data_IF_377314615997
#
_entry.id   IF_377314615997
#
_cell.length_a   1.000
_cell.length_b   1.000
_cell.length_c   1.000
_cell.angle_alpha   90.00
_cell.angle_beta   90.00
_cell.angle_gamma   90.00
#
_symmetry.space_group_name_H-M   'P 1'
#
loop_
_entity.id
_entity.type
_entity.pdbx_description
1 polymer ?
#
# COMPACT_ATOMS: atom_id res chain seq x y z
N UNK A 1 -29.13 -26.06 55.92
CA UNK A 1 -27.76 -25.35 54.56
C UNK A 1 -28.22 -25.02 53.67
N UNK A 2 -27.39 -23.86 53.29
CA UNK A 2 -28.19 -23.32 52.24
C UNK A 2 -27.15 -23.30 51.33
N UNK A 3 -27.61 -23.96 50.18
CA UNK A 3 -26.60 -24.50 48.98
C UNK A 3 -26.52 -23.11 48.10
N UNK A 4 -25.75 -22.19 47.57
CA UNK A 4 -25.62 -20.74 46.98
C UNK A 4 -24.98 -21.50 45.67
N UNK A 5 -25.35 -21.85 44.75
CA UNK A 5 -25.37 -21.58 43.80
C UNK A 5 -24.36 -20.46 42.79
N UNK A 6 -23.07 -20.97 42.55
CA UNK A 6 -22.34 -19.89 42.13
C UNK A 6 -22.69 -20.11 40.34
N UNK A 7 -22.84 -19.07 39.42
CA UNK A 7 -23.08 -19.01 37.96
C UNK A 7 -22.00 -18.70 37.57
N UNK A 8 -20.88 -19.37 36.81
CA UNK A 8 -19.81 -18.83 36.06
C UNK A 8 -20.41 -17.46 35.09
N UNK A 9 -19.82 -16.60 35.81
CA UNK A 9 -19.30 -15.26 34.96
C UNK A 9 -18.77 -15.95 33.54
N UNK A 10 -18.98 -15.93 32.31
CA UNK A 10 -18.23 -16.18 30.99
C UNK A 10 -18.03 -14.53 31.03
N UNK A 11 -17.04 -14.56 31.19
CA UNK A 11 -15.77 -13.05 30.66
C UNK A 11 -15.95 -13.39 28.96
N UNK A 12 -16.72 -12.26 28.63
CA UNK A 12 -16.63 -12.11 27.10
C UNK A 12 -15.01 -11.88 26.50
N UNK A 13 -13.93 -12.16 26.57
CA UNK A 13 -12.64 -11.79 25.98
C UNK A 13 -12.87 -11.18 24.45
N UNK A 14 -12.82 -9.93 24.47
CA UNK A 14 -13.00 -8.80 24.10
C UNK A 14 -11.32 -9.36 22.98
N UNK A 15 -11.24 -10.14 21.58
CA UNK A 15 -10.33 -9.80 21.11
C UNK A 15 -9.32 -8.31 21.21
N UNK A 16 -7.98 -8.23 21.57
CA UNK A 16 -7.47 -7.17 21.47
C UNK A 16 -7.57 -6.58 20.25
N UNK A 17 -7.65 -5.69 19.71
CA UNK A 17 -7.71 -5.16 18.36
C UNK A 17 -5.78 -5.23 18.04
N UNK A 18 -5.96 -5.12 16.27
CA UNK A 18 -4.77 -5.66 16.48
C UNK A 18 -3.70 -4.55 16.31
N UNK A 19 -2.60 -4.57 16.78
CA UNK A 19 -1.70 -3.43 16.63
C UNK A 19 -0.13 -3.35 15.96
N UNK A 20 0.27 -2.07 16.08
CA UNK A 20 1.62 -2.44 15.06
C UNK A 20 2.37 -3.22 15.62
N UNK A 21 3.72 -3.80 14.58
CA UNK A 21 3.92 -5.33 14.68
C UNK A 21 2.94 -6.41 14.69
N UNK A 22 1.94 -6.53 14.93
CA UNK A 22 1.26 -8.02 14.73
C UNK A 22 1.59 -8.11 13.65
N UNK A 23 1.73 -9.38 12.96
CA UNK A 23 1.73 -10.34 11.68
C UNK A 23 0.13 -10.77 11.38
N UNK A 24 -0.50 -10.16 10.20
CA UNK A 24 -1.33 -10.60 9.89
C UNK A 24 -1.04 -11.51 8.34
N UNK A 25 -1.72 -12.94 8.76
CA UNK A 25 -1.46 -13.74 7.57
C UNK A 25 -3.10 -14.47 7.04
N UNK A 26 -3.67 -14.16 5.96
CA UNK A 26 -5.09 -14.65 5.02
C UNK A 26 -4.80 -14.49 3.70
N UNK A 27 -5.71 -15.55 3.08
CA UNK A 27 -6.05 -15.34 2.08
C UNK A 27 -6.72 -14.15 1.68
N UNK A 28 -5.94 -13.55 0.46
CA UNK A 28 -6.52 -11.99 0.22
C UNK A 28 -8.17 -12.04 -0.09
N UNK A 29 -8.91 -12.75 -0.26
CA UNK A 29 -10.37 -12.79 -0.30
C UNK A 29 -10.85 -12.51 0.96
N UNK A 30 -10.31 -13.40 2.16
CA UNK A 30 -10.61 -13.38 3.79
C UNK A 30 -10.12 -12.24 4.77
N UNK A 31 -8.81 -11.31 3.53
CA UNK A 31 -8.46 -9.89 3.86
C UNK A 31 -9.13 -8.59 3.51
N UNK A 32 -9.36 -8.89 2.36
CA UNK A 32 -10.73 -7.85 1.89
C UNK A 32 -11.75 -8.05 2.90
N UNK A 33 -12.03 -9.30 3.17
CA UNK A 33 -14.02 -8.95 4.26
C UNK A 33 -13.44 -8.54 5.57
N UNK A 34 -11.99 -8.62 6.00
CA UNK A 34 -11.56 -7.42 7.26
C UNK A 34 -11.24 -6.86 6.79
N UNK A 35 -11.22 -5.73 5.60
CA UNK A 35 -10.99 -4.74 5.88
C UNK A 35 -12.62 -3.93 6.13
N UNK A 36 -12.66 -2.95 6.87
CA UNK A 36 -13.58 -1.76 7.44
C UNK A 36 -13.94 -1.34 6.34
N UNK A 37 -15.61 -0.93 5.64
CA UNK A 37 -16.19 -0.54 4.56
C UNK A 37 -16.33 0.88 4.97
N UNK A 38 -16.18 1.70 4.50
CA UNK A 38 -16.99 3.38 4.84
C UNK A 38 -16.75 4.20 3.59
N UNK A 39 -17.59 5.20 4.29
CA UNK A 39 -17.51 6.42 2.70
C UNK A 39 -16.13 7.08 3.13
N UNK A 40 -15.65 7.38 1.94
CA UNK A 40 -14.30 8.35 1.51
C UNK A 40 -14.69 9.63 2.01
N UNK A 41 -13.60 10.67 2.20
CA UNK A 41 -14.10 11.70 2.06
C UNK A 41 -12.49 12.34 2.00
N UNK A 42 -12.22 13.07 1.10
CA UNK A 42 -11.18 14.15 0.51
C UNK A 42 -11.00 15.74 1.32
N UNK A 43 -11.99 15.75 2.39
CA UNK A 43 -11.91 16.90 3.39
C UNK A 43 -10.98 17.41 4.14
N UNK A 44 -10.15 18.49 3.52
CA UNK A 44 -8.75 18.84 4.18
C UNK A 44 -7.67 18.17 3.69
N UNK A 45 -7.68 17.61 2.74
CA UNK A 45 -6.48 16.74 2.06
C UNK A 45 -5.28 17.61 1.38
N UNK A 46 -4.42 17.44 1.94
CA UNK A 46 -2.96 18.24 1.26
C UNK A 46 -1.78 17.27 0.91
N UNK A 47 -1.75 17.54 -0.22
CA UNK A 47 -0.07 16.47 -0.65
C UNK A 47 0.35 16.82 0.77
N UNK A 48 0.88 17.98 0.98
CA UNK A 48 2.31 18.10 1.75
C UNK A 48 1.50 17.59 3.48
N UNK A 49 0.81 17.04 3.68
CA UNK A 49 0.46 16.54 4.77
C UNK A 49 0.90 15.20 4.76
N UNK A 50 1.81 14.81 3.71
CA UNK A 50 2.61 13.11 3.72
C UNK A 50 3.62 13.80 3.10
N UNK A 51 4.92 13.85 4.56
CA UNK A 51 6.14 14.24 4.08
C UNK A 51 6.93 13.41 3.30
N UNK A 52 7.51 13.28 2.01
CA UNK A 52 8.15 12.30 1.02
C UNK A 52 9.07 13.66 0.00
N UNK A 53 10.04 12.78 -0.08
CA UNK A 53 10.97 11.81 0.13
C UNK A 53 11.79 12.19 1.07
N UNK A 54 12.13 11.03 1.97
CA UNK A 54 13.11 11.25 2.61
C UNK A 54 14.13 10.67 2.77
N UNK A 55 15.40 11.16 3.23
CA UNK A 55 16.78 10.45 3.39
C UNK A 55 16.54 9.91 5.22
N UNK A 56 16.22 8.89 4.94
CA UNK A 56 15.60 7.99 6.40
C UNK A 56 17.07 7.93 7.46
N UNK A 57 17.83 6.93 6.81
CA UNK A 57 19.14 6.47 7.09
C UNK A 57 20.34 7.65 6.90
N UNK A 58 20.09 8.46 6.00
CA UNK A 58 21.48 9.33 5.74
C UNK A 58 22.17 9.03 4.91
N UNK A 59 21.77 8.35 3.83
CA UNK A 59 22.89 8.08 3.17
C UNK A 59 23.49 9.06 1.74
N UNK A 60 22.50 9.46 1.77
CA UNK A 60 22.32 10.75 0.72
C UNK A 60 21.13 10.41 -0.35
N UNK A 61 20.97 9.53 -0.39
CA UNK A 61 19.54 8.83 -1.22
C UNK A 61 18.23 9.05 0.10
N UNK A 62 17.29 9.51 -1.21
CA UNK A 62 15.64 9.50 -0.65
C UNK A 62 15.44 8.66 -1.00
N UNK A 63 13.81 8.03 -0.16
CA UNK A 63 13.33 7.30 -0.63
C UNK A 63 12.77 6.49 -2.18
N UNK A 64 12.54 7.86 -2.81
CA UNK A 64 12.66 7.49 -4.62
C UNK A 64 13.66 6.88 -4.72
N UNK A 65 14.78 7.39 -4.81
CA UNK A 65 16.22 7.06 -4.97
C UNK A 65 16.76 5.36 -4.89
N UNK A 66 15.99 5.02 -3.51
CA UNK A 66 15.79 3.88 -2.77
C UNK A 66 15.04 2.84 -3.44
N UNK A 67 14.03 3.09 -4.24
CA UNK A 67 12.93 2.14 -4.60
C UNK A 67 13.66 2.21 -6.35
N UNK A 68 14.36 3.44 -6.97
CA UNK A 68 14.59 3.13 -8.24
C UNK A 68 15.81 2.47 -8.13
N UNK A 69 16.75 2.76 -7.02
CA UNK A 69 17.69 1.48 -6.82
C UNK A 69 17.77 0.35 -6.99
N UNK A 70 16.64 -0.45 -5.74
CA UNK A 70 16.16 -1.70 -5.83
C UNK A 70 15.60 -1.89 -6.52
N UNK A 71 15.23 -1.62 -7.30
CA UNK A 71 13.92 -2.26 -8.35
C UNK A 71 14.47 -2.45 -9.75
N UNK A 72 15.49 -1.64 -10.13
CA UNK A 72 16.59 -1.69 -11.45
C UNK A 72 16.88 -3.43 -11.67
N UNK A 73 16.03 -4.14 -12.92
CA UNK A 73 16.64 -5.09 -13.65
C UNK A 73 18.39 -5.34 -13.87
N UNK A 74 18.84 -4.18 -14.57
CA UNK A 74 20.05 -3.69 -14.50
C UNK A 74 20.65 -2.26 -13.46
N UNK A 75 21.26 -2.83 -12.45
CA UNK A 75 21.70 -1.53 -11.52
C UNK A 75 22.05 0.20 -12.62
N UNK A 76 21.93 0.90 -12.05
CA UNK A 76 22.47 1.91 -12.64
C UNK A 76 23.92 2.33 -11.96
N UNK A 77 24.55 3.07 -12.31
CA UNK A 77 25.80 3.72 -11.61
C UNK A 77 25.39 4.99 -10.68
N UNK A 78 25.29 4.81 -9.87
CA UNK A 78 25.41 5.62 -8.33
C UNK A 78 26.51 6.86 -8.51
N UNK A 79 25.88 8.55 -8.90
CA UNK A 79 27.02 8.97 -8.99
C UNK A 79 26.59 10.06 -7.64
N UNK A 80 27.12 11.05 -6.92
CA UNK A 80 27.12 11.88 -5.88
C UNK A 80 26.11 12.41 -5.77
N UNK A 81 25.13 12.54 -4.53
CA UNK A 81 23.67 12.93 -3.98
C UNK A 81 22.95 11.71 -4.51
N UNK A 82 22.78 10.84 -4.67
CA UNK A 82 21.92 9.67 -5.03
C UNK A 82 21.33 9.91 -6.89
N UNK A 83 22.60 10.24 -7.39
CA UNK A 83 22.49 10.49 -9.13
C UNK A 83 22.30 9.34 -9.75
N UNK A 84 21.36 8.87 -10.05
CA UNK A 84 21.28 7.68 -10.61
C UNK A 84 21.54 7.93 -12.72
N UNK A 85 22.46 6.85 -13.23
CA UNK A 85 22.66 7.22 -14.63
C UNK A 85 23.03 5.55 -15.07
N UNK A 86 22.06 5.63 -16.56
CA UNK A 86 22.24 3.71 -17.15
C UNK A 86 20.99 3.73 -16.25
N UNK A 87 21.34 2.36 -16.27
CA UNK A 87 19.80 1.24 -15.98
C UNK A 87 19.24 1.05 -16.50
N UNK A 88 18.07 -0.37 -15.92
CA UNK A 88 17.07 -0.81 -17.01
C UNK A 88 16.25 -1.35 -15.79
N UNK A 89 14.59 -0.72 -16.22
CA UNK A 89 13.52 -0.75 -15.04
C UNK A 89 12.57 -1.68 -16.27
N UNK A 90 11.53 -2.15 -15.22
CA UNK A 90 10.45 -2.71 -15.72
C UNK A 90 9.04 -2.27 -14.95
N UNK A 91 8.19 -1.67 -15.54
CA UNK A 91 7.13 -1.35 -15.29
C UNK A 91 6.04 -2.63 -15.30
N UNK A 92 5.59 -2.47 -14.56
CA UNK A 92 4.53 -3.77 -14.29
C UNK A 92 3.18 -3.19 -15.05
N UNK A 93 3.46 -1.94 -15.05
CA UNK A 93 1.80 -1.29 -15.14
C UNK A 93 1.70 -1.82 -16.63
N UNK A 94 2.60 -1.34 -17.29
CA UNK A 94 2.20 -1.52 -18.96
C UNK A 94 3.30 -2.29 -19.38
N UNK A 95 3.97 -3.11 -18.90
CA UNK A 95 4.81 -4.39 -19.38
C UNK A 95 6.06 -3.65 -20.49
N UNK A 96 6.42 -2.89 -20.24
CA UNK A 96 7.37 -2.37 -20.78
C UNK A 96 8.70 -1.88 -19.55
N UNK A 97 9.42 -1.81 -20.85
CA UNK A 97 11.23 -1.63 -20.14
C UNK A 97 11.61 -0.33 -20.45
N UNK A 98 12.51 0.47 -19.48
CA UNK A 98 12.88 2.08 -19.53
C UNK A 98 14.12 1.91 -19.10
N UNK A 99 15.12 2.67 -20.21
CA UNK A 99 16.65 2.71 -19.86
C UNK A 99 17.15 4.10 -19.05
N UNK A 100 15.98 4.49 -18.39
CA UNK A 100 16.44 6.21 -18.02
C UNK A 100 15.56 5.79 -16.82
N UNK A 101 16.18 6.78 -15.69
CA UNK A 101 15.20 6.63 -14.81
C UNK A 101 14.22 7.95 -14.71
N UNK A 102 14.67 8.88 -15.88
CA UNK A 102 13.50 10.32 -15.33
C UNK A 102 12.22 9.78 -16.40
N UNK A 103 12.05 8.15 -17.21
CA UNK A 103 10.72 8.12 -17.53
C UNK A 103 9.86 7.33 -16.40
N UNK A 104 10.64 6.95 -15.53
CA UNK A 104 9.76 6.34 -14.24
C UNK A 104 9.48 7.47 -13.53
N UNK A 105 8.34 7.33 -12.51
CA UNK A 105 7.58 7.78 -11.06
C UNK A 105 7.82 6.65 -10.45
N UNK A 106 8.12 6.85 -9.02
CA UNK A 106 7.66 5.89 -7.83
C UNK A 106 6.07 6.36 -7.40
N UNK A 107 5.20 5.39 -7.73
CA UNK A 107 3.98 5.10 -7.24
C UNK A 107 3.95 4.61 -5.80
N UNK A 108 3.08 5.64 -5.17
CA UNK A 108 2.14 4.59 -3.92
C UNK A 108 1.24 3.85 -4.37
N UNK A 109 1.74 2.69 -4.39
CA UNK A 109 0.77 1.53 -4.92
C UNK A 109 -1.16 1.92 -4.26
N UNK A 110 -1.18 2.73 -3.02
CA UNK A 110 -2.32 3.27 -2.57
C UNK A 110 -2.17 4.49 -2.89
N UNK A 111 -2.50 5.40 -3.70
CA UNK A 111 -2.37 6.78 -3.85
C UNK A 111 -2.36 7.67 -2.17
N UNK A 112 -1.47 8.42 -1.92
CA UNK A 112 -1.33 9.31 -0.88
C UNK A 112 -3.36 9.82 -0.56
N UNK A 113 -3.73 10.00 -1.92
CA UNK A 113 -5.23 11.31 -1.34
C UNK A 113 -5.90 9.77 -1.19
N UNK A 114 -6.06 8.61 -1.51
CA UNK A 114 -6.92 7.77 -1.31
C UNK A 114 -6.13 7.28 -0.27
N UNK A 115 -5.33 7.32 0.32
CA UNK A 115 -5.35 7.09 1.73
C UNK A 115 -5.59 7.40 2.75
N UNK A 116 -5.86 9.11 2.51
CA UNK A 116 -6.31 10.11 2.83
C UNK A 116 -7.94 9.61 3.14
N UNK A 117 -8.86 9.53 2.22
CA UNK A 117 -10.48 9.05 1.73
C UNK A 117 -10.52 7.87 2.79
N UNK A 118 -9.53 6.87 2.98
CA UNK A 118 -9.53 5.50 3.65
C UNK A 118 -9.03 5.54 5.14
N UNK A 119 -8.73 6.64 5.73
CA UNK A 119 -8.99 7.33 7.22
C UNK A 119 -7.54 7.60 7.77
N UNK A 120 -6.85 8.14 6.68
CA UNK A 120 -4.95 8.82 7.10
C UNK A 120 -5.42 10.07 7.16
N UNK A 121 -6.82 10.66 6.98
CA UNK A 121 -7.03 11.87 7.81
C UNK A 121 -6.74 12.01 9.19
N UNK A 122 -7.19 10.98 10.18
CA UNK A 122 -6.52 11.20 11.41
C UNK A 122 -5.94 10.63 11.74
N UNK A 123 -4.71 10.18 11.25
CA UNK A 123 -3.21 10.23 11.77
C UNK A 123 -2.55 11.07 11.95
N UNK A 124 -1.65 10.64 12.76
CA UNK A 124 -0.78 12.12 13.16
C UNK A 124 -0.09 12.28 11.77
N UNK A 125 0.99 13.64 11.91
CA UNK A 125 2.05 13.74 10.86
C UNK A 125 3.12 12.68 10.64
N UNK A 126 3.24 12.01 11.70
CA UNK A 126 4.49 11.05 11.87
C UNK A 126 3.77 9.95 10.88
N UNK A 127 2.64 9.32 10.75
CA UNK A 127 2.13 8.18 10.50
C UNK A 127 2.12 8.35 9.28
N UNK A 128 1.57 9.37 8.57
CA UNK A 128 1.57 9.69 7.27
C UNK A 128 2.77 9.93 6.64
N UNK A 129 4.20 10.61 7.26
CA UNK A 129 5.24 10.45 6.87
C UNK A 129 5.36 8.84 6.96
N UNK A 130 5.67 8.15 7.64
CA UNK A 130 5.77 6.30 7.83
C UNK A 130 5.32 6.31 6.21
N UNK A 131 3.98 6.36 6.26
CA UNK A 131 3.62 5.63 4.76
C UNK A 131 3.80 6.11 3.86
N UNK A 132 4.11 7.36 3.67
CA UNK A 132 4.77 7.78 2.02
C UNK A 132 6.12 7.58 2.27
N UNK A 133 6.81 6.88 2.72
CA UNK A 133 7.76 6.69 2.76
C UNK A 133 8.60 4.95 3.38
N UNK A 134 7.55 4.50 3.14
CA UNK A 134 7.19 2.67 3.59
C UNK A 134 8.15 1.89 2.34
N UNK A 135 9.59 1.64 2.94
CA UNK A 135 10.34 0.59 2.44
C UNK A 135 10.52 -0.46 3.41
N UNK A 136 9.52 -0.91 4.26
CA UNK A 136 9.71 -1.83 5.02
C UNK A 136 8.75 -3.25 4.55
N UNK A 137 7.88 -2.68 3.42
CA UNK A 137 6.91 -3.41 2.34
C UNK A 137 7.47 -2.99 1.37
N UNK A 138 7.96 -4.31 0.21
CA UNK A 138 8.20 -4.03 -0.79
C UNK A 138 7.01 -3.61 -2.00
N UNK A 139 5.63 -3.57 -1.34
CA UNK A 139 4.13 -3.59 -2.33
C UNK A 139 3.67 -1.95 -1.78
N UNK A 140 4.24 -1.21 -0.79
CA UNK A 140 3.95 0.17 -0.99
C UNK A 140 4.47 1.14 -2.01
N UNK A 141 5.48 1.05 -2.22
CA UNK A 141 6.12 1.66 -3.56
C UNK A 141 6.50 1.07 -4.44
N UNK A 142 6.51 1.54 -5.73
CA UNK A 142 6.80 0.54 -6.84
C UNK A 142 7.18 1.44 -8.16
N UNK A 143 8.57 1.41 -8.48
CA UNK A 143 8.87 1.86 -10.03
C UNK A 143 7.69 1.42 -11.04
N UNK A 144 7.29 2.95 -11.83
CA UNK A 144 6.76 2.33 -12.99
C UNK A 144 6.42 3.50 -13.74
N UNK A 145 5.66 3.20 -15.16
CA UNK A 145 6.43 4.58 -16.20
C UNK A 145 5.73 5.91 -15.13
N UNK A 146 6.24 7.19 -15.91
CA UNK A 146 5.81 7.95 -15.64
C UNK A 146 4.10 8.31 -16.03
N UNK A 147 3.70 7.70 -17.37
CA UNK A 147 2.54 8.11 -18.12
C UNK A 147 1.54 6.99 -17.36
N UNK A 148 1.90 5.78 -17.02
CA UNK A 148 0.81 5.12 -16.20
C UNK A 148 0.79 5.50 -15.05
N UNK A 149 1.36 6.40 -14.19
CA UNK A 149 1.55 6.59 -12.66
C UNK A 149 0.65 7.77 -11.96
N UNK A 150 1.14 8.73 -14.10
CA UNK A 150 0.35 9.71 -13.81
C UNK A 150 -1.38 9.98 -14.61
N UNK A 151 -1.56 8.67 -15.43
CA UNK A 151 -2.70 7.98 -15.43
C UNK A 151 -3.55 7.86 -14.71
N UNK A 152 -3.17 7.27 -13.79
CA UNK A 152 -3.47 6.33 -12.07
C UNK A 152 -4.17 7.78 -11.73
N UNK A 153 -3.25 8.51 -11.35
CA UNK A 153 -3.48 9.80 -10.73
C UNK A 153 -3.66 9.40 -8.56
N UNK A 154 -5.02 9.24 -8.58
CA UNK A 154 -5.37 9.02 -6.94
C UNK A 154 -6.67 8.17 -6.97
N UNK A 155 -6.43 7.59 -8.46
CA UNK A 155 -8.24 6.83 -8.21
C UNK A 155 -7.52 5.45 -7.67
N UNK A 156 -8.91 4.49 -7.10
CA UNK A 156 -8.54 3.61 -6.71
C UNK A 156 -9.33 2.63 -8.17
N UNK A 157 -9.08 1.03 -7.36
CA UNK A 157 -9.41 0.02 -8.37
C UNK A 157 -10.86 -0.10 -8.91
N UNK A 158 -11.77 0.31 -8.75
CA UNK A 158 -12.90 0.65 -9.43
C UNK A 158 -13.11 1.70 -10.33
N UNK A 159 -11.84 2.56 -10.43
CA UNK A 159 -11.77 3.95 -11.79
C UNK A 159 -10.53 3.25 -12.41
N UNK A 160 -9.19 2.85 -11.66
CA UNK A 160 -8.30 2.34 -12.18
C UNK A 160 -7.86 1.37 -12.33
N UNK A 161 -7.14 0.54 -13.22
CA UNK A 161 -6.35 -0.89 -13.53
C UNK A 161 -5.30 -0.35 -14.69
N UNK A 162 -4.16 -1.24 -14.14
CA UNK A 162 -3.17 -1.52 -15.04
C UNK A 162 -3.56 -1.54 -16.37
N UNK A 163 -2.85 -1.28 -17.22
CA UNK A 163 -2.80 -1.61 -18.57
C UNK A 163 -2.75 -2.87 -18.89
N UNK A 164 -1.64 -3.42 -18.54
CA UNK A 164 -1.27 -5.05 -19.05
C UNK A 164 -2.01 -5.72 -17.62
N UNK A 165 -2.71 -6.21 -18.57
CA UNK A 165 -3.87 -7.37 -18.08
C UNK A 165 -3.11 -8.43 -17.04
N UNK A 166 -1.79 -8.76 -17.47
CA UNK A 166 -1.24 -9.74 -16.66
C UNK A 166 -1.16 -9.42 -15.20
N UNK A 167 -0.72 -7.92 -15.06
CA UNK A 167 -0.39 -7.43 -13.67
C UNK A 167 -1.56 -7.43 -12.61
N UNK A 168 -2.76 -7.39 -13.60
CA UNK A 168 -3.82 -7.10 -12.44
C UNK A 168 -4.12 -7.52 -10.92
N UNK A 169 -3.86 -8.98 -11.34
CA UNK A 169 -4.13 -9.61 -9.82
C UNK A 169 -3.39 -9.39 -8.66
N UNK A 170 -1.76 -9.25 -9.21
CA UNK A 170 -0.97 -8.85 -8.28
C UNK A 170 -1.39 -7.24 -7.54
N UNK A 171 -1.73 -6.91 -8.64
CA UNK A 171 -2.17 -5.21 -8.52
C UNK A 171 -3.30 -5.46 -6.92
N UNK A 172 -4.41 -6.04 -7.53
CA UNK A 172 -5.15 -5.81 -6.32
C UNK A 172 -4.82 -7.00 -5.16
N UNK A 173 -3.88 -7.51 -5.28
CA UNK A 173 -3.63 -8.62 -4.03
C UNK A 173 -2.54 -7.53 -3.30
N UNK A 174 -1.94 -6.57 -3.58
CA UNK A 174 -0.63 -5.50 -3.16
C UNK A 174 -1.83 -4.66 -2.48
N UNK A 175 -2.71 -4.23 -3.23
CA UNK A 175 -3.91 -2.75 -2.95
C UNK A 175 -4.27 -3.38 -1.43
N UNK A 176 -4.74 -4.85 -1.47
CA UNK A 176 -5.38 -5.10 -0.25
C UNK A 176 -4.29 -5.00 0.90
N UNK A 177 -3.35 -5.77 0.74
CA UNK A 177 -2.23 -5.71 1.63
C UNK A 177 -1.82 -4.73 2.21
N UNK A 178 -1.37 -3.34 1.49
CA UNK A 178 -0.73 -2.04 1.68
C UNK A 178 -1.90 -1.90 2.61
N UNK A 179 -3.55 -2.22 1.90
CA UNK A 179 -4.72 -1.73 2.94
C UNK A 179 -4.87 -2.20 4.38
N UNK A 180 -4.83 -3.76 4.08
CA UNK A 180 -4.25 -4.33 5.47
C UNK A 180 -3.23 -3.60 6.61
N UNK A 181 -2.07 -3.77 5.85
CA UNK A 181 -0.95 -3.18 6.97
C UNK A 181 -1.01 -2.05 7.37
N UNK A 182 -1.89 -1.22 6.79
CA UNK A 182 -2.23 0.23 7.52
C UNK A 182 -3.46 0.59 8.15
N UNK A 183 -3.85 -0.49 8.25
CA UNK A 183 -5.90 -0.69 8.60
C UNK A 183 -6.54 0.60 8.04
N UNK A 184 -6.23 0.92 6.40
CA UNK A 184 -7.06 1.56 5.86
C UNK A 184 -8.44 0.94 5.33
N UNK A 185 -9.67 1.98 5.19
CA UNK A 185 -11.13 1.31 4.96
C UNK A 185 -10.67 1.39 3.32
N UNK A 186 -11.53 0.80 3.19
CA UNK A 186 -12.33 0.53 1.49
C UNK A 186 -13.67 1.45 1.24
N UNK A 187 -13.59 1.59 0.08
CA UNK A 187 -15.18 2.43 -0.11
C UNK A 187 -16.06 1.19 -0.88
N UNK A 188 -17.15 1.30 -0.34
CA UNK A 188 -18.22 0.11 -1.28
C UNK A 188 -18.59 0.09 -2.95
N UNK A 189 -17.63 1.39 -3.60
CA UNK A 189 -17.28 0.93 -5.08
C UNK A 189 -16.37 0.07 -5.48
N UNK A 190 -14.85 0.82 -4.31
CA UNK A 190 -13.68 -0.05 -3.86
C UNK A 190 -13.43 -1.32 -3.88
N UNK A 191 -14.73 -1.49 -2.92
CA UNK A 191 -15.08 -3.34 -2.43
C UNK A 191 -15.35 -4.38 -3.43
N UNK A 192 -16.76 -3.55 -4.35
CA UNK A 192 -16.95 -4.57 -5.29
C UNK A 192 -15.97 -4.58 -6.44
N UNK A 193 -15.07 -3.30 -6.55
CA UNK A 193 -14.25 -3.56 -7.56
C UNK A 193 -13.18 -4.71 -7.33
N UNK A 194 -12.51 -4.44 -6.32
CA UNK A 194 -11.62 -5.36 -5.70
C UNK A 194 -12.14 -6.86 -6.00
N UNK A 195 -13.32 -6.93 -4.85
CA UNK A 195 -13.95 -8.19 -5.16
C UNK A 195 -14.05 -9.51 -6.13
N UNK A 196 -14.61 -8.33 -6.94
CA UNK A 196 -14.88 -8.73 -8.91
C UNK A 196 -13.86 -9.26 -9.49
N UNK A 197 -12.31 -8.27 -8.85
CA UNK A 197 -11.19 -9.01 -9.64
C UNK A 197 -10.63 -9.65 -9.54
N UNK A 198 -10.55 -10.15 -8.21
CA UNK A 198 -10.59 -11.09 -7.18
C UNK A 198 -11.09 -12.63 -7.65
N UNK A 199 -12.12 -12.42 -7.52
CA UNK A 199 -12.74 -13.58 -8.12
C UNK A 199 -12.45 -14.17 -9.20
N UNK A 200 -10.95 -13.80 -9.84
CA UNK A 200 -10.73 -14.34 -10.83
C UNK A 200 -9.34 -14.51 -10.55
N UNK A 201 -8.71 -14.23 -9.39
CA UNK A 201 -7.37 -14.60 -9.25
C UNK A 201 -7.27 -15.38 -8.47
N UNK A 202 -6.17 -15.97 -8.00
CA UNK A 202 -5.64 -16.82 -6.94
C UNK A 202 -5.88 -16.31 -5.91
N UNK A 203 -6.84 -17.28 -5.11
CA UNK A 203 -6.75 -16.84 -3.52
C UNK A 203 -5.64 -17.17 -2.44
N UNK A 204 -4.24 -16.50 -2.61
CA UNK A 204 -3.06 -16.81 -2.14
C UNK A 204 -3.23 -15.84 -0.63
N UNK A 205 -2.28 -16.25 0.46
CA UNK A 205 -2.17 -15.76 1.64
C UNK A 205 -1.63 -14.57 1.35
N UNK A 206 -1.80 -13.19 1.73
CA UNK A 206 -1.07 -12.21 2.01
C UNK A 206 -0.55 -12.39 3.19
N UNK A 207 0.70 -11.74 4.02
CA UNK A 207 1.20 -12.06 4.79
C UNK A 207 1.91 -10.53 5.25
N UNK A 208 1.31 -9.95 6.15
CA UNK A 208 1.61 -8.07 6.25
C UNK A 208 2.14 -8.26 7.82
N UNK A 209 3.09 -6.78 8.36
CA UNK A 209 3.01 -6.66 9.26
C UNK A 209 2.23 -5.51 9.83
N UNK A 210 1.84 -5.56 10.50
CA UNK A 210 0.84 -3.90 10.80
C UNK A 210 1.63 -2.71 11.06
N UNK A 211 1.85 -1.92 10.34
CA UNK A 211 2.66 -0.66 10.33
C UNK A 211 1.71 0.05 11.44
N UNK A 212 0.23 -0.06 11.59
CA UNK A 212 -0.59 0.79 12.47
C UNK A 212 -1.78 -0.34 13.22
#
# INVERSE_FOLDING_TARGET
>A
MLTALLAPTTATAHAAAAAPGDTVTLPVREALQALPVEDESRAGYERSKFRHWTDADRDGCNTRMEILTSEAVTAPEQGPNCVLTGGLWYSSYDDQYFDNARKLDVDHLVPLAEAWDSGASRWSAKEREAYANDLDDARALIAVSAASNRSKADQDPSTWLPAFAGYRCQYVIDWVADKTRYQLAVDPSEEAALSETLSRCPNESITVTLAR
#
